data_IF_670137787950
#
_entry.id   IF_670137787950
#
_cell.length_a   1.000
_cell.length_b   1.000
_cell.length_c   1.000
_cell.angle_alpha   90.00
_cell.angle_beta   90.00
_cell.angle_gamma   90.00
#
_symmetry.space_group_name_H-M   'P 1'
#
loop_
_entity.id
_entity.type
_entity.pdbx_description
1 polymer ?
#
# COMPACT_ATOMS: atom_id res chain seq x y z
N UNK A 1 8.80 10.38 -2.63
CA UNK A 1 7.78 11.10 -2.83
C UNK A 1 6.44 11.05 -2.42
N UNK A 2 5.75 12.28 -2.04
CA UNK A 2 4.20 11.77 -1.36
C UNK A 2 3.04 11.05 -1.71
N UNK A 3 2.13 10.90 -1.21
CA UNK A 3 1.43 9.71 -1.26
C UNK A 3 0.43 9.95 -2.79
N UNK A 4 0.16 11.40 -3.39
CA UNK A 4 -0.80 11.58 -4.33
C UNK A 4 0.06 11.33 -5.48
N UNK A 5 1.53 12.41 -5.43
CA UNK A 5 2.70 12.19 -6.17
C UNK A 5 3.02 10.52 -6.56
N UNK A 6 2.71 9.72 -5.63
CA UNK A 6 3.25 7.96 -6.06
C UNK A 6 2.05 7.70 -7.03
N UNK A 7 1.04 7.95 -6.32
CA UNK A 7 -0.08 7.08 -7.05
C UNK A 7 -0.36 7.88 -8.49
N UNK A 8 -0.13 9.14 -8.71
CA UNK A 8 0.12 10.05 -9.89
C UNK A 8 0.98 8.67 -10.98
N UNK A 9 2.46 9.10 -10.22
CA UNK A 9 3.13 8.01 -10.87
C UNK A 9 3.43 6.86 -11.72
N UNK A 10 2.58 5.95 -10.34
CA UNK A 10 2.17 4.46 -10.97
C UNK A 10 1.16 4.61 -11.87
N UNK A 11 0.37 5.41 -11.96
CA UNK A 11 -1.08 5.31 -13.01
C UNK A 11 -0.73 5.95 -13.96
N UNK A 12 0.78 6.76 -14.17
CA UNK A 12 1.44 7.04 -15.47
C UNK A 12 1.79 6.17 -16.55
N UNK A 13 2.51 4.96 -15.71
CA UNK A 13 2.91 3.70 -16.04
C UNK A 13 1.85 2.94 -16.67
N UNK A 14 1.34 2.71 -18.00
CA UNK A 14 0.52 1.83 -18.44
C UNK A 14 0.41 0.12 -18.03
N UNK A 15 -1.03 -0.01 -17.53
CA UNK A 15 -0.68 -1.39 -16.63
C UNK A 15 -0.05 -1.41 -15.26
N UNK A 16 0.20 -0.28 -14.58
CA UNK A 16 0.34 -0.43 -13.28
C UNK A 16 -0.11 0.52 -12.49
N UNK A 17 -0.49 0.61 -11.22
CA UNK A 17 -0.85 1.31 -9.80
C UNK A 17 -0.14 1.36 -9.38
N UNK A 18 -0.38 1.64 -8.00
CA UNK A 18 0.47 2.40 -6.92
C UNK A 18 0.27 0.36 -5.83
N UNK A 19 1.19 0.17 -5.34
CA UNK A 19 1.09 -1.34 -4.76
C UNK A 19 0.11 -1.66 -3.73
N UNK A 20 -0.60 -2.94 -4.29
CA UNK A 20 -1.75 -3.55 -2.67
C UNK A 20 -1.03 -4.81 -2.83
N UNK A 21 -0.58 -5.35 -1.12
CA UNK A 21 -0.38 -6.56 -0.99
C UNK A 21 -0.91 -7.04 -0.29
N UNK A 22 -2.47 -7.58 -0.74
CA UNK A 22 -3.27 -8.45 -0.11
C UNK A 22 -2.69 -9.84 0.10
N UNK A 23 -1.68 -10.37 0.31
CA UNK A 23 -1.80 -12.08 0.34
C UNK A 23 -0.22 -11.82 1.42
N UNK A 24 0.14 -13.04 1.93
CA UNK A 24 0.72 -13.29 2.77
C UNK A 24 2.06 -12.99 2.11
N UNK A 25 2.24 -13.75 1.13
CA UNK A 25 3.53 -14.15 0.01
C UNK A 25 3.81 -11.97 -0.10
N UNK A 26 3.21 -11.58 -0.59
CA UNK A 26 3.38 -10.29 -1.36
C UNK A 26 4.10 -9.37 0.10
N UNK A 27 3.51 -9.56 1.33
CA UNK A 27 4.04 -9.06 2.66
C UNK A 27 5.62 -9.32 2.86
N UNK A 28 5.91 -10.58 2.70
CA UNK A 28 7.08 -10.96 3.03
C UNK A 28 8.38 -10.26 1.74
N UNK A 29 7.63 -10.27 0.29
CA UNK A 29 8.38 -9.18 -0.71
C UNK A 29 8.36 -7.69 -0.11
N UNK A 30 7.35 -7.22 0.38
CA UNK A 30 7.50 -6.10 0.82
C UNK A 30 8.62 -6.09 2.05
N UNK A 31 8.64 -6.71 2.91
CA UNK A 31 9.74 -7.06 3.93
C UNK A 31 11.00 -6.84 3.19
N UNK A 32 11.23 -7.34 2.04
CA UNK A 32 12.49 -7.67 1.56
C UNK A 32 13.17 -6.97 0.85
N UNK A 33 12.15 -5.99 0.14
CA UNK A 33 12.18 -4.82 -0.94
C UNK A 33 12.87 -3.43 0.72
N UNK A 34 12.10 -3.30 1.50
CA UNK A 34 12.14 -2.54 2.72
C UNK A 34 13.56 -2.82 2.97
N UNK A 35 13.94 -3.97 3.29
CA UNK A 35 15.29 -4.31 3.76
C UNK A 35 16.65 -3.73 2.81
N UNK A 36 15.94 -4.14 1.91
CA UNK A 36 17.46 -3.80 0.29
C UNK A 36 17.45 -2.37 0.69
N UNK A 37 15.89 -1.32 0.74
CA UNK A 37 15.97 -0.03 0.67
C UNK A 37 16.33 0.46 2.04
N UNK A 38 17.46 -0.08 2.75
CA UNK A 38 18.09 0.60 3.89
C UNK A 38 16.94 0.76 4.57
N UNK A 39 15.98 -0.02 5.36
CA UNK A 39 14.68 0.73 5.80
C UNK A 39 13.65 1.30 5.69
N UNK A 40 13.79 2.14 4.07
CA UNK A 40 13.05 2.86 3.37
C UNK A 40 11.65 2.75 3.66
N UNK A 41 10.72 3.32 4.07
CA UNK A 41 9.12 3.38 4.14
C UNK A 41 8.43 3.62 2.68
N UNK A 42 7.17 2.49 2.22
CA UNK A 42 7.43 2.53 1.37
C UNK A 42 5.59 3.02 1.20
N UNK A 43 4.95 3.33 0.42
CA UNK A 43 3.67 4.16 0.06
C UNK A 43 2.87 2.62 -0.21
N UNK A 44 2.02 2.30 0.17
CA UNK A 44 0.91 1.27 -0.50
C UNK A 44 -0.28 1.53 -0.75
N UNK A 45 -1.39 1.06 -1.78
CA UNK A 45 -2.73 2.33 -2.01
C UNK A 45 -3.78 1.35 -0.80
N UNK A 46 -3.67 1.51 0.48
CA UNK A 46 -3.96 1.29 1.46
C UNK A 46 -4.53 2.70 2.30
N UNK A 47 -5.73 2.87 2.83
CA UNK A 47 -6.38 4.38 3.10
C UNK A 47 -7.36 3.79 3.88
N UNK A 48 -7.76 4.93 4.89
CA UNK A 48 -8.51 4.91 5.93
C UNK A 48 -9.79 5.44 4.73
N UNK A 49 -11.05 4.23 5.17
CA UNK A 49 -12.63 4.98 4.73
C UNK A 49 -12.97 5.97 5.49
N UNK A 50 -14.16 6.15 4.59
CA UNK A 50 -15.16 7.35 5.63
C UNK A 50 -15.31 7.26 6.78
N UNK A 51 -15.26 5.60 7.41
CA UNK A 51 -15.90 4.91 8.60
C UNK A 51 -14.61 4.69 8.85
N UNK A 52 -13.62 5.38 8.98
CA UNK A 52 -12.40 5.11 9.71
C UNK A 52 -11.54 3.91 9.47
N UNK A 53 -11.79 2.72 8.82
CA UNK A 53 -11.50 1.31 8.85
C UNK A 53 -10.28 1.38 7.67
N UNK A 54 -9.21 0.52 7.54
CA UNK A 54 -8.38 0.49 5.97
C UNK A 54 -9.15 -0.33 5.01
N UNK A 55 -8.99 0.55 4.20
CA UNK A 55 -9.11 -0.29 2.69
C UNK A 55 -8.04 0.05 1.37
N UNK A 56 -7.87 -1.37 0.93
CA UNK A 56 -7.16 -0.84 -0.27
C UNK A 56 -7.99 -0.37 -1.25
N UNK A 57 -7.26 0.52 -1.69
CA UNK A 57 -7.13 1.30 -3.33
C UNK A 57 -8.49 0.87 -4.51
N UNK A 58 -8.54 -0.26 -4.74
CA UNK A 58 -9.96 -1.19 -5.05
C UNK A 58 -11.05 -1.48 -4.10
N UNK A 59 -11.28 -0.77 -2.91
CA UNK A 59 -12.39 -0.99 -2.12
C UNK A 59 -12.27 -1.86 -1.25
N UNK A 60 -11.76 -3.22 -1.58
CA UNK A 60 -11.27 -4.24 -0.89
C UNK A 60 -11.44 -3.66 1.12
N UNK A 61 -11.78 -4.21 1.80
CA UNK A 61 -11.54 -3.73 3.81
C UNK A 61 -10.07 -4.98 3.33
N UNK A 62 -8.98 -4.18 4.53
CA UNK A 62 -8.06 -4.65 4.82
C UNK A 62 -8.31 -6.12 5.87
N UNK A 63 -8.64 -6.18 6.57
CA UNK A 63 -9.38 -7.28 7.26
C UNK A 63 -9.82 -8.47 6.35
N UNK A 64 -10.29 -8.08 4.99
CA UNK A 64 -10.65 -9.51 4.09
C UNK A 64 -9.63 -10.05 3.33
N UNK A 65 -8.35 -9.62 3.59
CA UNK A 65 -7.50 -9.71 3.03
C UNK A 65 -6.23 -10.92 3.98
N UNK A 66 -5.13 -12.00 3.35
CA UNK A 66 -4.36 -12.37 4.19
C UNK A 66 -3.40 -11.46 4.71
N UNK A 67 -2.85 -10.29 4.31
CA UNK A 67 -2.27 -9.50 4.79
C UNK A 67 -2.68 -8.89 6.24
N UNK A 68 -3.84 -8.74 6.57
CA UNK A 68 -4.46 -8.84 7.83
C UNK A 68 -3.92 -9.88 9.49
N UNK A 69 -3.65 -10.96 8.73
CA UNK A 69 -2.97 -11.75 9.43
C UNK A 69 -1.91 -11.87 9.89
N UNK A 70 -0.89 -11.28 8.92
CA UNK A 70 0.47 -10.91 9.20
C UNK A 70 0.93 -9.50 9.39
N UNK A 71 0.28 -8.56 8.96
CA UNK A 71 0.60 -6.68 8.92
C UNK A 71 -0.18 -6.91 10.24
N UNK A 72 -0.30 -5.81 11.09
CA UNK A 72 -0.75 -5.11 11.34
C UNK A 72 -1.22 -3.68 11.35
N UNK A 73 -2.30 -3.16 11.19
CA UNK A 73 -2.53 -1.30 11.27
C UNK A 73 -2.19 -0.57 12.31
N UNK A 74 -1.23 0.54 12.36
CA UNK A 74 -1.41 1.30 13.64
C UNK A 74 -1.85 2.56 12.98
N UNK A 75 -3.04 3.12 14.17
CA UNK A 75 -3.41 4.61 13.76
C UNK A 75 -2.52 5.28 14.50
N UNK A 76 -1.73 5.83 14.32
CA UNK A 76 -0.66 7.28 14.64
C UNK A 76 -1.18 8.37 14.50
N UNK A 77 -2.13 8.47 13.26
CA UNK A 77 -2.86 10.40 13.07
C UNK A 77 -4.18 10.14 12.43
N UNK A 78 -4.72 10.65 12.79
CA UNK A 78 -6.46 10.70 13.22
C UNK A 78 -7.51 10.59 11.24
N UNK A 79 -8.02 11.25 11.20
CA UNK A 79 -9.30 10.76 9.90
C UNK A 79 -8.92 10.71 8.87
N UNK A 80 -8.18 11.03 8.09
CA UNK A 80 -7.77 11.12 6.81
C UNK A 80 -6.30 10.79 6.32
N UNK A 81 -5.49 9.25 7.00
CA UNK A 81 -4.74 9.12 6.45
C UNK A 81 -4.51 8.07 5.66
N UNK A 82 -3.36 7.72 5.36
CA UNK A 82 -2.65 6.78 4.23
C UNK A 82 -1.93 6.40 4.80
N UNK A 83 -1.91 5.09 4.50
CA UNK A 83 -0.75 4.23 4.91
C UNK A 83 0.96 3.76 3.95
N UNK A 84 1.82 3.72 4.96
CA UNK A 84 3.03 3.53 4.66
C UNK A 84 3.26 2.42 4.84
N UNK A 85 4.45 1.20 4.32
CA UNK A 85 4.94 -0.10 5.11
C UNK A 85 6.12 0.17 6.02
N UNK A 86 6.03 -0.18 7.30
CA UNK A 86 7.32 -0.01 8.36
C UNK A 86 7.66 -1.09 8.98
N UNK A 87 8.77 -1.59 9.66
CA UNK A 87 9.24 -2.59 10.47
C UNK A 87 8.16 -3.62 10.41
N UNK A 88 7.47 -4.15 8.90
CA UNK A 88 6.25 -5.14 8.97
C UNK A 88 5.50 -4.95 8.85
N UNK A 89 4.76 -3.62 9.25
CA UNK A 89 3.55 -3.01 9.74
C UNK A 89 3.30 -2.05 8.95
N UNK A 90 1.79 -1.54 8.87
CA UNK A 90 0.86 -0.80 8.09
C UNK A 90 0.89 0.30 9.01
N UNK A 91 1.37 1.72 9.02
CA UNK A 91 1.35 2.70 9.91
C UNK A 91 0.72 3.87 8.82
N UNK A 92 -0.46 4.51 9.64
CA UNK A 92 -1.03 5.48 8.71
C UNK A 92 0.17 7.06 8.80
N UNK A 93 0.09 8.02 7.88
CA UNK A 93 0.40 9.21 8.22
C UNK A 93 -0.32 9.49 7.20
N UNK A 94 0.64 11.00 7.15
CA UNK A 94 -0.27 12.35 6.56
C UNK A 94 0.20 12.19 5.31
N UNK A 95 -0.43 12.43 3.96
CA UNK A 95 -0.20 12.28 2.46
C UNK A 95 1.27 13.07 2.38
N UNK A 96 1.63 13.82 2.59
CA UNK A 96 2.68 14.94 2.19
C UNK A 96 4.07 14.62 2.70
N UNK A 97 4.29 13.36 3.43
CA UNK A 97 5.34 12.89 3.68
C UNK A 97 6.02 11.90 2.69
N UNK A 98 7.98 11.93 2.65
CA UNK A 98 8.12 11.25 1.37
C UNK A 98 8.31 10.22 2.36
N UNK A 99 8.04 8.93 0.85
CA UNK A 99 8.65 7.49 1.17
C UNK A 99 8.85 7.11 -0.32
N UNK A 100 9.26 6.05 -0.21
CA UNK A 100 9.99 5.21 -1.56
C UNK A 100 8.69 4.41 -2.16
N UNK A 101 8.17 5.18 -3.76
CA UNK A 101 6.93 4.53 -4.61
C UNK A 101 7.37 3.16 -4.73
N UNK A 102 6.17 2.83 -4.97
CA UNK A 102 6.05 1.29 -5.21
C UNK A 102 4.66 1.48 -6.09
N UNK A 103 5.30 1.03 -7.34
CA UNK A 103 4.28 0.11 -8.55
C UNK A 103 4.14 -1.32 -8.62
N UNK A 104 3.34 -1.33 -8.45
CA UNK A 104 2.75 -2.63 -9.12
C UNK A 104 1.91 -2.83 -10.41
N UNK A 105 2.15 -3.90 -11.31
CA UNK A 105 1.34 -4.20 -12.37
C UNK A 105 0.08 -4.80 -11.89
N UNK A 106 -0.69 -4.19 -12.93
CA UNK A 106 -2.15 -4.32 -12.76
C UNK A 106 -2.48 -6.59 -13.16
N UNK A 107 -3.26 -7.33 -12.29
CA UNK A 107 -3.81 -8.16 -13.33
C UNK A 107 -4.12 -8.05 -14.68
N UNK A 108 -3.28 -9.12 -15.44
CA UNK A 108 -4.28 -8.53 -16.77
C UNK A 108 -5.73 -9.85 -16.76
N UNK A 109 -6.63 -8.50 -17.32
CA UNK A 109 -8.32 -9.22 -17.69
C UNK A 109 -7.60 -10.41 -18.37
N UNK A 110 -7.78 -11.75 -17.88
CA UNK A 110 -7.66 -12.69 -19.04
C UNK A 110 -8.79 -13.16 -19.80
N UNK A 111 -9.35 -12.26 -20.18
CA UNK A 111 -10.56 -12.59 -20.94
C UNK A 111 -10.17 -11.65 -22.50
N UNK A 112 -9.35 -11.32 -22.80
CA UNK A 112 -9.08 -11.28 -24.31
C UNK A 112 -8.08 -12.51 -24.84
N UNK A 113 -8.46 -13.89 -25.20
CA UNK A 113 -7.84 -14.85 -26.42
C UNK A 113 -8.75 -15.27 -27.33
#
# INVERSE_FOLDING_TARGET
>A
MTFDETKEFCASIPGHRMAMTKKKTQIEVLKDLQNRAGGAQIWVDLVKSDVGLPIWGDGTPYNDTEASQVANTFDDEGVLTVFRFVNQHFYDRIKSILCLPLCQANPLDSDEW
#
